data_IF_457415335187
#
_entry.id   IF_457415335187
#
_cell.length_a   1.000
_cell.length_b   1.000
_cell.length_c   1.000
_cell.angle_alpha   90.00
_cell.angle_beta   90.00
_cell.angle_gamma   90.00
#
_symmetry.space_group_name_H-M   'P 1'
#
loop_
_entity.id
_entity.type
_entity.pdbx_description
1 polymer ?
#
# COMPACT_ATOMS: atom_id res chain seq x y z
N UNK A 1 -5.52 -36.71 -6.10
CA UNK A 1 -5.36 -35.46 -6.00
C UNK A 1 -4.17 -34.76 -6.56
N UNK A 2 -3.80 -33.82 -7.53
CA UNK A 2 -2.45 -33.29 -7.99
C UNK A 2 -2.93 -32.20 -6.74
N UNK A 3 -2.17 -31.88 -5.89
CA UNK A 3 -1.77 -30.56 -4.92
C UNK A 3 -0.89 -29.99 -5.86
N UNK A 4 -1.31 -28.66 -6.31
CA UNK A 4 -0.19 -27.41 -6.19
C UNK A 4 -0.27 -26.38 -5.56
N UNK A 5 1.33 -26.24 -5.11
CA UNK A 5 2.05 -25.61 -3.77
C UNK A 5 2.46 -24.58 -4.49
N UNK A 6 2.39 -23.14 -3.60
CA UNK A 6 3.08 -21.80 -4.52
C UNK A 6 4.07 -21.44 -3.27
N UNK A 7 5.06 -21.11 -3.31
CA UNK A 7 6.29 -20.57 -3.08
C UNK A 7 6.81 -19.24 -3.67
N UNK A 8 6.82 -18.48 -2.85
CA UNK A 8 6.66 -16.83 -3.02
C UNK A 8 6.83 -16.14 -1.34
N UNK A 9 7.32 -14.21 -1.63
CA UNK A 9 7.42 -13.91 -3.24
C UNK A 9 8.81 -13.31 -3.13
N UNK A 10 9.11 -12.86 -3.97
CA UNK A 10 10.15 -11.85 -4.46
C UNK A 10 9.36 -10.88 -4.42
N UNK A 11 9.95 -9.38 -4.17
CA UNK A 11 9.64 -7.96 -4.26
C UNK A 11 10.61 -7.36 -4.61
N UNK A 12 10.41 -6.75 -5.96
CA UNK A 12 10.96 -6.16 -6.66
C UNK A 12 10.63 -4.23 -6.81
N UNK A 13 11.27 -3.32 -6.46
CA UNK A 13 11.14 -1.89 -6.18
C UNK A 13 10.97 -1.25 -7.78
N UNK A 14 10.85 -0.04 -8.16
CA UNK A 14 10.97 0.29 -9.30
C UNK A 14 10.90 -0.72 -10.91
N UNK A 15 9.98 -1.69 -10.74
CA UNK A 15 10.11 -2.52 -11.73
C UNK A 15 9.06 -2.85 -12.25
N UNK A 16 8.57 -2.35 -13.73
CA UNK A 16 7.00 -2.82 -13.96
C UNK A 16 7.14 -3.72 -14.99
N UNK A 17 8.53 -4.93 -14.93
CA UNK A 17 8.29 -5.44 -15.88
C UNK A 17 6.88 -6.88 -15.71
N UNK A 18 5.74 -7.31 -16.33
CA UNK A 18 5.17 -7.96 -15.75
C UNK A 18 5.59 -9.77 -16.22
N UNK A 19 6.52 -9.89 -16.43
CA UNK A 19 7.00 -11.13 -17.10
C UNK A 19 7.61 -11.89 -15.66
N UNK A 20 7.26 -13.46 -15.94
CA UNK A 20 8.09 -14.10 -14.59
C UNK A 20 9.44 -14.29 -14.50
N UNK A 21 10.35 -13.81 -13.93
CA UNK A 21 12.01 -14.06 -13.90
C UNK A 21 12.70 -15.47 -13.99
N UNK A 22 13.80 -15.80 -14.47
CA UNK A 22 14.02 -17.07 -13.57
C UNK A 22 15.04 -16.84 -12.29
N UNK A 23 15.48 -15.67 -11.88
CA UNK A 23 16.54 -15.38 -10.71
C UNK A 23 15.18 -15.05 -9.41
N UNK A 24 13.97 -15.21 -9.87
CA UNK A 24 12.93 -14.80 -8.96
C UNK A 24 12.75 -16.05 -8.08
N UNK A 25 12.21 -17.14 -9.13
CA UNK A 25 11.78 -19.01 -9.28
C UNK A 25 13.35 -19.49 -8.70
N UNK A 26 14.40 -19.10 -8.71
CA UNK A 26 15.80 -19.38 -7.89
C UNK A 26 15.62 -18.91 -6.50
N UNK A 27 15.25 -17.42 -6.05
CA UNK A 27 15.69 -17.09 -5.25
C UNK A 27 14.36 -17.08 -4.40
N UNK A 28 12.79 -17.79 -4.99
CA UNK A 28 11.95 -17.90 -3.90
C UNK A 28 12.45 -19.89 -3.75
N UNK A 29 13.13 -20.61 -4.50
CA UNK A 29 13.70 -21.61 -4.22
C UNK A 29 14.38 -22.07 -2.83
N UNK A 30 15.73 -21.11 -2.83
CA UNK A 30 16.19 -20.60 -2.40
C UNK A 30 16.10 -20.32 -0.77
N UNK A 31 14.77 -19.63 -0.39
CA UNK A 31 13.92 -19.36 0.74
C UNK A 31 12.70 -19.76 1.45
N UNK A 32 12.37 -21.22 0.14
CA UNK A 32 11.99 -22.44 0.47
C UNK A 32 12.46 -23.14 0.86
N UNK A 33 13.66 -23.63 0.55
CA UNK A 33 15.23 -24.63 1.29
C UNK A 33 15.62 -23.79 2.19
N UNK A 34 15.33 -22.99 3.04
CA UNK A 34 15.64 -22.50 4.41
C UNK A 34 14.75 -22.61 5.52
N UNK A 35 13.26 -22.12 4.72
CA UNK A 35 12.28 -22.73 5.60
C UNK A 35 11.85 -23.96 5.64
N UNK A 36 12.09 -25.31 4.72
CA UNK A 36 11.66 -26.63 4.78
C UNK A 36 12.83 -27.35 3.85
N UNK A 37 13.85 -27.77 4.38
CA UNK A 37 14.66 -28.33 4.05
C UNK A 37 14.49 -29.63 3.34
N UNK A 38 15.45 -29.40 2.21
CA UNK A 38 14.68 -30.20 1.26
C UNK A 38 13.93 -30.26 0.19
N UNK A 39 12.34 -29.39 0.58
CA UNK A 39 11.88 -28.78 -0.89
C UNK A 39 11.43 -28.74 -1.75
N UNK A 40 12.91 -28.37 -1.81
CA UNK A 40 13.14 -27.63 -3.36
C UNK A 40 14.26 -28.61 -4.39
N UNK A 41 14.89 -29.74 -3.45
CA UNK A 41 16.17 -30.71 -3.97
C UNK A 41 15.96 -30.92 -5.15
N UNK A 42 14.93 -31.32 -5.24
CA UNK A 42 14.34 -32.09 -6.97
C UNK A 42 13.88 -30.79 -7.47
N UNK A 43 13.25 -29.66 -7.56
CA UNK A 43 12.56 -28.90 -8.22
C UNK A 43 13.48 -28.16 -9.23
N UNK A 44 13.53 -28.06 -10.51
CA UNK A 44 13.87 -27.56 -11.70
C UNK A 44 13.08 -26.34 -11.89
N UNK A 45 14.02 -24.77 -11.36
CA UNK A 45 13.47 -23.90 -11.73
C UNK A 45 13.25 -23.28 -12.81
N UNK A 46 13.48 -23.46 -14.37
CA UNK A 46 12.64 -23.43 -15.42
C UNK A 46 11.71 -24.23 -15.82
N UNK A 47 11.37 -24.97 -14.76
CA UNK A 47 10.15 -25.88 -14.74
C UNK A 47 8.97 -25.27 -13.93
N UNK A 48 9.13 -24.12 -13.56
CA UNK A 48 8.47 -23.20 -12.48
C UNK A 48 7.28 -22.51 -13.79
N UNK A 49 6.49 -22.47 -12.79
CA UNK A 49 5.09 -21.41 -13.55
C UNK A 49 5.31 -20.02 -12.66
N UNK A 50 4.84 -19.57 -12.96
CA UNK A 50 4.93 -17.67 -12.07
C UNK A 50 4.04 -16.44 -12.22
N UNK A 51 3.13 -16.17 -11.37
CA UNK A 51 2.21 -14.88 -11.39
C UNK A 51 3.40 -13.51 -11.25
N UNK A 52 3.31 -12.48 -11.79
CA UNK A 52 3.89 -11.47 -11.19
C UNK A 52 2.79 -10.30 -11.22
N UNK A 53 2.34 -9.35 -10.27
CA UNK A 53 1.34 -8.65 -9.55
C UNK A 53 2.18 -7.62 -9.34
N UNK A 54 1.40 -6.46 -9.53
CA UNK A 54 2.21 -4.78 -8.83
C UNK A 54 1.12 -4.54 -7.69
N UNK A 55 1.92 -3.96 -6.46
CA UNK A 55 1.30 -3.74 -5.16
C UNK A 55 1.09 -1.65 -5.23
N UNK A 56 0.34 -1.59 -5.17
CA UNK A 56 0.23 0.12 -4.93
C UNK A 56 0.84 0.36 -3.14
N UNK A 57 2.23 1.27 -3.50
CA UNK A 57 2.26 1.22 -2.24
C UNK A 57 2.77 2.96 -1.61
N UNK A 58 2.38 3.52 -0.75
CA UNK A 58 2.73 4.63 -0.22
C UNK A 58 4.10 4.42 0.08
N UNK A 59 5.09 5.75 -0.03
CA UNK A 59 6.19 6.04 0.30
C UNK A 59 6.56 5.80 1.90
N UNK A 60 5.98 6.12 2.80
CA UNK A 60 5.54 5.72 4.74
C UNK A 60 4.81 4.42 5.03
N UNK A 61 5.02 3.17 3.61
CA UNK A 61 4.26 1.87 3.73
C UNK A 61 2.88 1.67 4.38
N UNK A 62 2.22 3.12 4.91
CA UNK A 62 0.78 2.93 5.24
C UNK A 62 -0.17 2.93 4.44
N UNK A 63 -1.29 3.01 4.37
CA UNK A 63 -2.25 2.55 3.17
C UNK A 63 -2.82 3.96 3.51
N UNK A 64 -3.62 4.55 2.31
CA UNK A 64 -4.71 5.95 2.50
C UNK A 64 -5.85 5.70 1.98
N UNK A 65 -6.78 5.98 3.25
CA UNK A 65 -8.08 5.88 3.61
C UNK A 65 -8.88 6.80 3.87
N UNK A 66 -9.80 7.46 3.22
CA UNK A 66 -10.59 8.40 3.88
C UNK A 66 -10.96 9.47 1.78
N UNK A 67 -11.51 10.96 2.63
CA UNK A 67 -11.77 11.48 1.77
C UNK A 67 -10.25 11.92 0.46
N UNK A 68 -10.54 12.01 -1.07
CA UNK A 68 -9.31 12.40 -1.82
C UNK A 68 -9.19 14.09 -1.81
N UNK A 69 -7.97 14.36 -1.81
CA UNK A 69 -7.64 15.63 -2.02
C UNK A 69 -8.34 16.22 -3.27
N UNK A 70 -8.48 17.88 -3.59
CA UNK A 70 -8.71 18.50 -4.26
C UNK A 70 -6.87 18.53 -4.80
N UNK A 71 -6.08 18.63 -5.34
CA UNK A 71 -4.75 19.49 -5.93
C UNK A 71 -5.07 20.38 -6.50
N UNK A 72 -5.80 20.75 -7.35
CA UNK A 72 -5.68 21.58 -8.28
C UNK A 72 -6.29 22.97 -7.66
N UNK A 73 -7.13 22.59 -6.56
CA UNK A 73 -7.75 23.92 -5.66
C UNK A 73 -6.50 24.21 -4.81
N UNK A 74 -7.09 25.71 -4.68
CA UNK A 74 -6.10 26.68 -3.65
C UNK A 74 -5.81 26.27 -2.44
N UNK A 75 -4.33 25.98 -2.08
CA UNK A 75 -3.60 26.04 -1.11
C UNK A 75 -4.06 26.89 0.50
N UNK A 76 -4.68 26.39 1.61
CA UNK A 76 -4.87 26.96 2.42
C UNK A 76 -3.91 27.85 3.16
N UNK A 77 -3.91 28.91 3.75
CA UNK A 77 -2.65 29.90 4.39
C UNK A 77 -2.16 28.96 5.24
N UNK A 78 -2.87 27.96 6.15
CA UNK A 78 -1.98 27.71 7.55
C UNK A 78 -2.68 26.03 7.13
N UNK A 79 -1.99 25.59 5.89
CA UNK A 79 -2.55 24.15 5.88
C UNK A 79 -2.34 23.02 7.22
N UNK A 80 -3.72 22.40 7.34
CA UNK A 80 -3.81 21.35 8.28
C UNK A 80 -4.93 19.98 7.43
N UNK A 81 -4.57 19.07 8.23
CA UNK A 81 -5.32 17.69 7.19
C UNK A 81 -7.06 18.21 6.99
N UNK A 82 -7.47 18.91 8.64
CA UNK A 82 -8.76 18.93 8.31
C UNK A 82 -9.25 20.28 7.18
N UNK A 83 -8.20 20.88 6.97
CA UNK A 83 -8.38 22.33 6.14
C UNK A 83 -8.01 22.03 4.48
N UNK A 84 -7.71 21.03 4.80
CA UNK A 84 -7.12 20.76 3.15
C UNK A 84 -8.45 20.62 2.00
N UNK A 85 -8.59 21.27 0.69
CA UNK A 85 -9.53 20.82 -0.07
C UNK A 85 -9.72 19.89 -0.06
N UNK A 86 -10.79 18.96 -0.43
CA UNK A 86 -11.64 17.53 -0.88
C UNK A 86 -12.18 17.33 -1.78
N UNK A 87 -12.00 16.76 -3.32
CA UNK A 87 -13.45 16.56 -3.70
C UNK A 87 -14.38 15.65 -3.56
N UNK A 88 -15.40 16.42 -3.51
CA UNK A 88 -16.58 16.32 -3.00
C UNK A 88 -17.50 15.28 -2.92
N UNK A 89 -17.93 14.14 -2.20
CA UNK A 89 -17.93 12.83 -2.48
C UNK A 89 -16.80 11.69 -2.95
N UNK A 90 -15.97 12.18 -3.15
CA UNK A 90 -14.79 11.26 -3.49
C UNK A 90 -13.72 10.94 -2.21
N UNK A 91 -13.88 9.00 -1.76
CA UNK A 91 -12.98 8.54 -1.22
C UNK A 91 -12.31 7.47 -1.88
N UNK A 92 -11.15 7.26 -1.06
CA UNK A 92 -10.04 6.18 -1.14
C UNK A 92 -9.86 5.23 -0.25
N UNK A 93 -9.37 4.05 -0.46
CA UNK A 93 -9.06 2.87 0.37
C UNK A 93 -7.58 2.44 -0.20
N UNK A 94 -6.71 2.46 -0.59
CA UNK A 94 -5.23 1.86 -1.54
C UNK A 94 -4.35 1.80 -0.55
N UNK A 95 -3.64 2.06 -1.23
CA UNK A 95 -1.59 1.54 -1.10
C UNK A 95 -1.93 0.54 -0.26
N UNK A 96 -1.89 -0.26 0.00
CA UNK A 96 -2.10 -1.57 0.95
C UNK A 96 -0.52 -2.39 1.20
N UNK A 97 -0.22 -2.56 -0.06
CA UNK A 97 1.16 -3.32 -0.70
C UNK A 97 0.61 -4.65 -0.11
N UNK A 98 1.58 -5.41 0.63
CA UNK A 98 1.51 -7.25 0.82
C UNK A 98 0.76 -7.35 2.05
N UNK A 99 0.23 -6.28 2.35
CA UNK A 99 -1.18 -6.35 4.18
C UNK A 99 -2.23 -5.76 3.79
N UNK A 100 -2.83 -5.92 2.57
CA UNK A 100 -3.88 -5.94 1.69
C UNK A 100 -5.48 -6.46 3.33
N UNK A 101 -4.85 -7.79 3.16
CA UNK A 101 -5.99 -8.84 4.06
C UNK A 101 -5.77 -8.00 5.61
N UNK A 102 -4.46 -7.48 6.15
CA UNK A 102 -4.77 -7.07 7.06
C UNK A 102 -5.87 -5.85 7.70
N UNK A 103 -5.29 -4.82 6.66
CA UNK A 103 -6.05 -3.49 6.84
C UNK A 103 -7.53 -3.64 6.30
N UNK A 104 -7.87 -4.80 5.06
CA UNK A 104 -9.22 -4.15 4.65
C UNK A 104 -10.47 -4.03 5.69
N UNK A 105 -10.37 -4.67 7.05
CA UNK A 105 -10.96 -5.01 7.70
C UNK A 105 -11.66 -3.22 8.78
N UNK A 106 -10.61 -2.83 8.97
CA UNK A 106 -10.08 -1.40 9.68
C UNK A 106 -10.44 -0.57 8.62
N UNK A 107 -9.77 -0.88 7.53
CA UNK A 107 -9.94 0.37 6.29
C UNK A 107 -11.48 1.05 6.20
N UNK A 108 -12.54 -0.71 6.02
CA UNK A 108 -13.75 -0.41 5.82
C UNK A 108 -14.33 0.58 6.64
N UNK A 109 -14.28 0.09 8.19
CA UNK A 109 -14.81 0.31 9.20
C UNK A 109 -13.96 2.08 9.14
N UNK A 110 -13.35 2.38 8.88
CA UNK A 110 -12.75 3.75 8.89
C UNK A 110 -13.19 4.76 7.87
N UNK A 111 -13.23 4.02 6.58
CA UNK A 111 -14.21 4.89 5.54
C UNK A 111 -15.63 4.64 6.13
N UNK A 112 -16.14 3.91 6.66
CA UNK A 112 -17.82 3.92 6.75
C UNK A 112 -18.05 4.59 7.70
N UNK A 113 -16.85 4.62 8.86
CA UNK A 113 -17.27 6.13 9.45
C UNK A 113 -17.02 7.34 9.27
N UNK A 114 -16.13 7.59 7.94
CA UNK A 114 -15.99 8.98 7.41
C UNK A 114 -17.36 9.37 6.64
N UNK A 115 -17.55 8.25 6.27
CA UNK A 115 -19.10 8.17 5.07
C UNK A 115 -20.11 8.72 5.80
N UNK A 116 -20.51 8.46 7.32
CA UNK A 116 -21.36 8.28 8.23
C UNK A 116 -21.50 9.30 8.78
N UNK A 117 -20.53 9.55 9.26
CA UNK A 117 -19.85 10.67 10.14
C UNK A 117 -19.79 10.40 11.85
N UNK A 118 -19.79 8.87 11.97
CA UNK A 118 -19.10 8.25 13.04
C UNK A 118 -18.39 8.74 13.64
N UNK A 119 -18.15 8.52 15.07
CA UNK A 119 -16.73 7.96 15.69
C UNK A 119 -16.12 7.06 15.15
N UNK A 120 -14.57 7.96 14.88
CA UNK A 120 -13.73 7.04 13.92
C UNK A 120 -13.55 5.48 15.00
N UNK A 121 -12.99 4.73 14.44
CA UNK A 121 -12.63 3.18 15.31
C UNK A 121 -11.25 3.28 15.67
N UNK A 122 -10.55 4.36 15.27
CA UNK A 122 -8.83 4.73 15.80
C UNK A 122 -8.57 6.16 16.22
N UNK A 123 -7.85 6.10 17.27
CA UNK A 123 -7.12 7.32 17.75
C UNK A 123 -7.24 8.32 16.48
N UNK A 124 -7.18 9.80 16.97
CA UNK A 124 -7.00 10.73 16.02
C UNK A 124 -5.88 10.83 14.99
N UNK A 125 -4.87 10.89 16.10
CA UNK A 125 -3.21 10.63 15.38
C UNK A 125 -3.25 9.48 14.35
N UNK A 126 -3.37 8.37 14.59
CA UNK A 126 -3.52 6.80 13.80
C UNK A 126 -4.31 7.45 12.41
N UNK A 127 -6.01 7.82 12.55
CA UNK A 127 -6.64 8.43 11.78
C UNK A 127 -5.97 9.06 10.41
N UNK A 128 -4.97 10.13 10.91
CA UNK A 128 -4.33 11.04 9.98
C UNK A 128 -3.37 10.36 9.78
N UNK A 129 -2.89 10.09 10.58
CA UNK A 129 -1.66 8.98 9.51
C UNK A 129 -1.94 7.93 8.30
N UNK A 130 -3.32 8.04 8.21
CA UNK A 130 -3.78 6.98 6.98
C UNK A 130 -4.79 7.93 6.18
N UNK A 131 -4.81 9.56 6.55
CA UNK A 131 -5.52 10.35 5.50
C UNK A 131 -4.50 10.61 4.06
N UNK A 132 -5.69 10.09 3.18
CA UNK A 132 -4.98 10.66 1.61
C UNK A 132 -3.88 11.78 1.55
N UNK A 133 -4.63 13.20 1.96
CA UNK A 133 -3.58 14.40 2.45
C UNK A 133 -2.49 14.50 3.65
N UNK A 134 -1.98 13.75 3.80
CA UNK A 134 -0.85 13.55 4.50
C UNK A 134 0.25 14.01 3.86
N UNK A 135 0.42 13.76 2.38
CA UNK A 135 1.56 13.83 1.54
C UNK A 135 1.72 15.30 0.98
N UNK A 136 0.20 15.65 0.24
CA UNK A 136 -0.09 17.14 0.10
C UNK A 136 0.50 18.18 1.35
N UNK A 137 -0.51 17.81 2.54
CA UNK A 137 0.06 18.47 3.92
C UNK A 137 1.64 18.62 4.14
N UNK A 138 2.21 17.48 3.59
CA UNK A 138 3.81 17.74 4.44
C UNK A 138 4.69 18.51 3.05
N UNK A 139 4.02 18.60 1.62
CA UNK A 139 4.56 19.17 0.55
C UNK A 139 4.45 20.38 0.86
N UNK A 140 3.33 21.15 1.39
CA UNK A 140 2.80 22.33 1.48
C UNK A 140 3.83 22.87 2.73
N UNK A 141 3.64 22.63 3.40
CA UNK A 141 4.46 23.06 4.81
C UNK A 141 6.10 22.88 4.86
N UNK A 142 6.65 22.42 3.57
CA UNK A 142 7.78 22.09 2.69
C UNK A 142 8.48 23.47 2.08
N UNK A 143 7.44 24.21 1.55
CA UNK A 143 7.41 25.11 0.57
C UNK A 143 7.05 26.53 1.23
N UNK A 144 6.25 26.43 2.55
CA UNK A 144 5.99 27.62 3.25
C UNK A 144 7.66 27.77 4.32
N UNK A 145 8.34 26.65 4.62
CA UNK A 145 9.34 26.55 4.97
C UNK A 145 10.22 27.43 4.55
N UNK A 146 10.77 27.12 3.44
CA UNK A 146 12.08 27.71 2.05
C UNK A 146 11.54 29.05 1.67
N UNK A 147 10.61 29.58 2.27
CA UNK A 147 10.28 30.82 1.93
C UNK A 147 10.00 32.23 2.92
N UNK A 148 10.04 31.41 3.96
CA UNK A 148 10.39 32.14 5.25
C UNK A 148 11.63 32.07 5.74
#
# INVERSE_FOLDING_TARGET
>A
MHGESIAGASYDFDDDDPSPRASSHAGNLERLARILPGAAADLDPAALEGVVGFRAVAPDRLPLIGALCDEDAAAPKNPRLATLPRCEGLYGSFAFGSRGLLWAGLGAELLASHLEGEPLPLEARLAEALDPGRFLLRALRRTTSARA
#
